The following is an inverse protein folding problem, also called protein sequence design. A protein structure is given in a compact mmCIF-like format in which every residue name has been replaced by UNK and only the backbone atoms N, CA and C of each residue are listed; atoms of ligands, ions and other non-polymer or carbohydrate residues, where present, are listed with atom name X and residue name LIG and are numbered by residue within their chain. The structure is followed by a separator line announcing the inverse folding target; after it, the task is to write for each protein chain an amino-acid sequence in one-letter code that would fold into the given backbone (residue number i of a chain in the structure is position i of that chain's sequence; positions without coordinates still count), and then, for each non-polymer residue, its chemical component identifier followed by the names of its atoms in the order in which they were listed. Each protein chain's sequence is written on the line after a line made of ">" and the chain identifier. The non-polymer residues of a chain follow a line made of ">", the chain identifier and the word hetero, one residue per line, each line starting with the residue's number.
data_IF_930788827619
#
_entry.id   IF_930788827619
#
_cell.length_a   1.000
_cell.length_b   1.000
_cell.length_c   1.000
_cell.angle_alpha   90.00
_cell.angle_beta   90.00
_cell.angle_gamma   90.00
#
_symmetry.space_group_name_H-M   'P 1'
#
loop_
_entity.id
_entity.type
_entity.pdbx_description
1 polymer ?
#
# COMPACT_ATOMS: atom_id res chain seq x y z
N UNK A 1 -27.39 -22.02 25.31
CA UNK A 1 -26.01 -21.65 26.76
C UNK A 1 -25.15 -21.56 25.98
N UNK A 2 -24.35 -20.48 26.79
CA UNK A 2 -23.02 -20.08 26.11
C UNK A 2 -21.53 -20.73 26.46
N UNK A 3 -20.56 -20.88 25.86
CA UNK A 3 -19.51 -20.95 25.66
C UNK A 3 -19.01 -20.33 27.32
N UNK A 4 -18.05 -21.15 28.49
CA UNK A 4 -17.55 -20.29 29.38
C UNK A 4 -15.92 -20.37 28.95
N UNK A 5 -15.56 -19.51 28.34
CA UNK A 5 -14.64 -19.48 27.91
C UNK A 5 -13.94 -18.10 27.67
N UNK A 6 -12.52 -17.66 27.54
CA UNK A 6 -12.14 -16.52 27.22
C UNK A 6 -11.94 -16.52 25.77
N UNK A 7 -12.18 -15.09 25.26
CA UNK A 7 -12.21 -14.91 23.25
C UNK A 7 -10.90 -14.06 23.32
N UNK A 8 -9.77 -14.95 22.55
CA UNK A 8 -8.95 -13.92 22.48
C UNK A 8 -8.57 -13.72 20.23
N UNK A 9 -8.48 -12.97 20.16
CA UNK A 9 -7.88 -12.59 18.57
C UNK A 9 -6.75 -11.64 18.13
N UNK A 10 -6.43 -12.33 17.49
CA UNK A 10 -5.13 -11.71 16.63
C UNK A 10 -5.16 -10.58 15.37
N UNK A 11 -6.04 -9.76 15.72
CA UNK A 11 -6.35 -8.86 14.14
C UNK A 11 -5.06 -7.86 14.26
N UNK A 12 -4.11 -8.00 13.30
CA UNK A 12 -3.11 -7.44 12.27
C UNK A 12 -3.84 -6.61 11.13
N UNK A 13 -3.82 -6.60 10.29
CA UNK A 13 -4.42 -5.96 8.87
C UNK A 13 -5.38 -5.18 9.24
N UNK A 14 -6.84 -5.70 9.75
CA UNK A 14 -7.78 -5.31 10.03
C UNK A 14 -7.86 -3.78 11.11
N UNK A 15 -7.02 -3.81 12.27
CA UNK A 15 -6.16 -2.42 12.71
C UNK A 15 -5.45 -1.46 12.01
N UNK A 16 -4.63 -1.71 11.46
CA UNK A 16 -3.31 -1.28 11.08
C UNK A 16 -3.10 -0.83 9.10
N UNK A 17 -3.62 -1.35 8.51
CA UNK A 17 -3.75 -1.25 7.20
C UNK A 17 -4.22 0.29 6.77
N UNK A 18 -4.96 0.93 6.93
CA UNK A 18 -5.57 1.75 6.81
C UNK A 18 -5.50 2.97 7.66
N UNK A 19 -4.46 2.91 8.67
CA UNK A 19 -4.01 3.60 9.83
C UNK A 19 -2.38 4.60 9.13
N UNK A 20 -1.91 3.83 7.91
CA UNK A 20 -0.89 4.43 7.50
C UNK A 20 -0.78 4.84 5.91
N UNK A 21 -0.13 5.99 5.23
CA UNK A 21 0.21 5.73 4.19
C UNK A 21 1.75 6.07 3.63
N UNK A 22 1.59 5.99 2.38
CA UNK A 22 3.28 6.28 2.07
C UNK A 22 3.36 7.60 0.80
N UNK A 23 3.91 8.19 1.84
CA UNK A 23 4.52 9.65 0.84
C UNK A 23 5.86 9.68 -0.19
N UNK A 24 5.62 9.45 -1.08
CA UNK A 24 6.98 9.89 -1.87
C UNK A 24 6.79 10.79 -2.91
N UNK A 25 7.77 11.55 -3.78
CA UNK A 25 7.69 12.61 -4.59
C UNK A 25 8.13 11.99 -6.47
N UNK A 26 7.53 12.69 -7.06
CA UNK A 26 7.90 12.15 -8.42
C UNK A 26 8.88 12.87 -8.84
N UNK A 27 10.28 11.98 -9.19
CA UNK A 27 11.61 11.85 -9.65
C UNK A 27 11.62 12.25 -11.06
N UNK A 28 11.14 11.39 -11.77
CA UNK A 28 10.97 11.95 -13.33
C UNK A 28 9.49 11.77 -14.08
N UNK A 29 9.57 12.22 -14.96
CA UNK A 29 8.17 11.88 -15.93
C UNK A 29 8.72 11.23 -17.18
N UNK A 30 8.34 10.02 -17.88
CA UNK A 30 8.84 9.22 -18.78
C UNK A 30 7.62 9.15 -19.71
N UNK A 31 8.18 9.15 -20.68
CA UNK A 31 7.34 8.87 -22.04
C UNK A 31 7.86 7.52 -22.93
N UNK A 32 7.51 6.68 -22.86
CA UNK A 32 7.87 5.45 -23.38
C UNK A 32 6.59 4.61 -24.09
N UNK A 33 6.64 4.04 -25.09
CA UNK A 33 5.68 2.71 -25.69
C UNK A 33 4.61 3.50 -25.89
N UNK A 34 4.48 4.81 -26.09
CA UNK A 34 3.16 5.41 -25.98
C UNK A 34 1.87 5.64 -24.72
N UNK A 35 3.18 5.29 -23.44
CA UNK A 35 2.27 5.48 -22.11
C UNK A 35 3.07 6.38 -21.47
N UNK A 36 2.76 7.02 -20.55
CA UNK A 36 3.16 8.12 -19.42
C UNK A 36 3.56 7.82 -18.20
N UNK A 37 4.58 7.52 -17.39
CA UNK A 37 5.21 7.35 -16.51
C UNK A 37 6.06 8.10 -15.50
N UNK A 38 5.31 7.99 -13.97
CA UNK A 38 5.61 8.83 -13.24
C UNK A 38 6.81 7.88 -12.52
N UNK A 39 8.17 7.76 -12.23
CA UNK A 39 9.14 7.50 -11.85
C UNK A 39 8.81 8.51 -9.94
N UNK A 40 9.14 7.49 -8.74
CA UNK A 40 8.69 7.80 -8.03
C UNK A 40 9.90 7.93 -6.91
N UNK A 41 10.38 8.16 -6.12
CA UNK A 41 11.80 7.48 -5.13
C UNK A 41 11.18 6.55 -4.17
N UNK A 42 10.28 6.05 -4.09
CA UNK A 42 9.49 4.91 -3.71
C UNK A 42 9.47 3.96 -4.30
N UNK A 43 10.22 2.38 -4.15
CA UNK A 43 9.82 1.68 -4.74
C UNK A 43 9.30 0.15 -4.28
N UNK A 44 9.56 -1.14 -4.50
CA UNK A 44 9.01 -2.33 -4.24
C UNK A 44 9.95 -2.70 -3.05
N UNK A 45 11.46 -2.16 -2.88
CA UNK A 45 11.97 -2.25 -1.31
C UNK A 45 11.47 -1.21 -0.28
N UNK A 46 10.57 -0.77 0.06
CA UNK A 46 9.63 -0.07 0.91
C UNK A 46 8.14 -0.32 0.86
N UNK A 47 7.64 -0.43 -0.41
CA UNK A 47 6.11 -1.24 -0.56
C UNK A 47 6.24 -2.01 -1.58
N UNK A 48 6.20 -3.55 -0.91
CA UNK A 48 6.31 -4.83 -1.76
C UNK A 48 5.13 -5.18 -2.27
N UNK A 49 4.48 -4.72 -1.39
CA UNK A 49 2.74 -5.33 -1.85
C UNK A 49 2.24 -5.80 -2.97
N UNK A 50 2.34 -4.28 -4.23
CA UNK A 50 1.73 -4.16 -5.64
C UNK A 50 2.50 -5.38 -6.69
N UNK A 51 3.53 -4.85 -6.20
CA UNK A 51 4.88 -6.48 -7.02
C UNK A 51 5.16 -7.61 -6.39
N UNK A 52 4.70 -7.54 -5.40
CA UNK A 52 4.76 -9.42 -5.38
C UNK A 52 3.38 -9.93 -5.49
N UNK A 53 2.37 -9.59 -4.94
CA UNK A 53 0.58 -10.02 -4.95
C UNK A 53 -0.43 -9.39 -5.57
N UNK A 54 0.15 -8.43 -6.68
CA UNK A 54 -0.72 -7.17 -7.67
C UNK A 54 -1.81 -6.82 -6.33
N UNK A 55 -1.28 -6.38 -5.36
CA UNK A 55 -2.36 -5.84 -4.29
C UNK A 55 -2.38 -4.29 -5.25
N UNK A 56 -3.44 -4.00 -4.66
CA UNK A 56 -4.42 -2.34 -5.19
C UNK A 56 -3.94 -1.72 -4.37
N UNK A 57 -3.31 -0.22 -4.47
CA UNK A 57 -3.65 0.69 -3.22
C UNK A 57 -3.98 2.02 -3.93
N UNK A 58 -4.51 2.94 -3.42
CA UNK A 58 -4.56 3.86 -3.68
C UNK A 58 -3.58 5.36 -4.05
N UNK A 59 -3.33 5.88 -5.25
CA UNK A 59 -2.30 6.19 -5.77
C UNK A 59 -3.22 7.82 -5.75
N UNK A 60 -2.96 8.92 -4.75
CA UNK A 60 -3.78 10.45 -4.52
C UNK A 60 -2.50 11.62 -4.82
N UNK A 61 -2.86 12.62 -5.17
CA UNK A 61 -1.51 13.37 -5.12
C UNK A 61 -1.66 13.77 -3.73
N UNK A 62 -0.68 14.60 -3.54
CA UNK A 62 -0.70 15.66 -2.29
C UNK A 62 -1.28 17.02 -2.49
N UNK A 63 -2.03 18.06 -2.12
CA UNK A 63 -2.18 19.13 -2.26
C UNK A 63 -1.13 20.01 -1.99
#
# INVERSE_FOLDING_TARGET
>A
AGLDVELVFEPGRALVAEAGALVASVIYRKESGGRRFLILDAGMNVLIRPALYDAWHDVLPLA
#
